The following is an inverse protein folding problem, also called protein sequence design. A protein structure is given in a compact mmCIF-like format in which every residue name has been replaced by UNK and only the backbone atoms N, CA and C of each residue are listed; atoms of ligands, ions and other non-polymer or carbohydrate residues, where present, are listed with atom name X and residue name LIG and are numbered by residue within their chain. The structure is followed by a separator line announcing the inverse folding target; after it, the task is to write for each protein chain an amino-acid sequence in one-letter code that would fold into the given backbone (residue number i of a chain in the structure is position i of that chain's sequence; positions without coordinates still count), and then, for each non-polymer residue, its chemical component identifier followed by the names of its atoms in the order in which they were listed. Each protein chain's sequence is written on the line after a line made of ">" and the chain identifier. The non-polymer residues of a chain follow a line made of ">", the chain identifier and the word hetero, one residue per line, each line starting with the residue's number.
data_IF_372807096565
#
_entry.id   IF_372807096565
#
_cell.length_a   1.000
_cell.length_b   1.000
_cell.length_c   1.000
_cell.angle_alpha   90.00
_cell.angle_beta   90.00
_cell.angle_gamma   90.00
#
_symmetry.space_group_name_H-M   'P 1'
#
loop_
_entity.id
_entity.type
_entity.pdbx_description
1 polymer ?
#
# COMPACT_ATOMS: atom_id res chain seq x y z
N UNK A 1 -26.95 -12.05 -21.94
CA UNK A 1 -25.96 -12.34 -20.72
C UNK A 1 -26.64 -12.61 -19.62
N UNK A 2 -26.74 -11.89 -18.77
CA UNK A 2 -27.43 -12.36 -17.24
C UNK A 2 -28.58 -13.02 -17.38
N UNK A 3 -29.72 -11.96 -17.99
CA UNK A 3 -30.98 -12.73 -18.38
C UNK A 3 -30.67 -14.07 -19.25
N UNK A 4 -29.91 -14.18 -19.95
CA UNK A 4 -29.97 -15.53 -20.96
C UNK A 4 -28.75 -16.78 -19.82
N UNK A 5 -28.67 -16.36 -18.69
CA UNK A 5 -28.21 -17.54 -17.47
C UNK A 5 -26.83 -18.05 -18.28
N UNK A 6 -25.73 -16.90 -18.97
CA UNK A 6 -24.48 -17.05 -18.84
C UNK A 6 -23.73 -16.42 -17.66
N UNK A 7 -22.64 -16.95 -17.46
CA UNK A 7 -21.57 -16.79 -16.83
C UNK A 7 -20.91 -15.90 -17.37
N UNK A 8 -20.88 -14.45 -16.49
CA UNK A 8 -20.19 -13.10 -16.33
C UNK A 8 -19.27 -13.14 -15.37
N UNK A 9 -18.16 -12.85 -15.98
CA UNK A 9 -17.00 -12.01 -15.05
C UNK A 9 -16.87 -10.64 -15.54
N UNK A 10 -16.19 -10.17 -14.43
CA UNK A 10 -15.71 -8.51 -15.10
C UNK A 10 -14.58 -9.11 -13.85
N UNK A 11 -13.10 -8.96 -14.52
CA UNK A 11 -11.63 -8.99 -13.89
C UNK A 11 -11.40 -7.86 -13.63
N UNK A 12 -10.57 -7.52 -12.41
CA UNK A 12 -10.09 -6.25 -11.54
C UNK A 12 -8.63 -6.93 -11.41
N UNK A 13 -7.65 -5.72 -11.55
CA UNK A 13 -6.38 -5.71 -10.76
C UNK A 13 -6.47 -5.46 -9.57
N UNK A 14 -5.71 -6.68 -8.63
CA UNK A 14 -5.33 -6.48 -7.67
C UNK A 14 -6.50 -6.96 -6.77
N UNK A 15 -7.06 -6.40 -5.18
CA UNK A 15 -8.61 -6.49 -5.11
C UNK A 15 -9.38 -5.48 -5.35
N UNK A 16 -10.60 -6.15 -5.39
CA UNK A 16 -11.52 -5.32 -6.24
C UNK A 16 -12.02 -4.45 -4.97
N UNK A 17 -11.77 -4.36 -3.68
CA UNK A 17 -12.32 -3.33 -2.67
C UNK A 17 -11.13 -2.30 -2.60
N UNK A 18 -9.98 -2.18 -3.23
CA UNK A 18 -9.46 -1.57 -3.21
C UNK A 18 -9.45 -0.32 -4.08
N UNK A 19 -9.52 0.44 -4.24
CA UNK A 19 -9.94 1.42 -5.50
C UNK A 19 -10.33 0.41 -6.70
N UNK A 20 -10.87 -0.20 -6.92
CA UNK A 20 -11.47 -1.26 -7.75
C UNK A 20 -13.00 -0.47 -8.52
N UNK A 21 -13.42 0.77 -7.62
CA UNK A 21 -14.52 0.98 -8.32
C UNK A 21 -16.00 0.64 -9.06
N UNK A 22 -16.08 -0.86 -7.65
CA UNK A 22 -17.06 -1.26 -8.02
C UNK A 22 -18.84 -1.03 -7.39
N UNK A 23 -18.36 0.00 -6.97
CA UNK A 23 -19.07 0.12 -6.27
C UNK A 23 -20.87 0.20 -6.56
N UNK A 24 -20.96 1.03 -8.07
CA UNK A 24 -21.98 1.05 -8.85
C UNK A 24 -22.40 -0.04 -9.58
N UNK A 25 -21.72 -1.07 -9.62
CA UNK A 25 -22.10 -2.44 -9.77
C UNK A 25 -22.45 -3.48 -9.41
N UNK A 26 -22.51 -3.16 -7.63
CA UNK A 26 -22.96 -3.84 -6.23
C UNK A 26 -24.18 -3.37 -6.32
N UNK A 27 -24.80 -1.55 -6.36
CA UNK A 27 -25.64 -0.73 -6.26
C UNK A 27 -26.69 -1.43 -7.12
N UNK A 28 -26.18 -1.53 -8.63
CA UNK A 28 -27.09 -2.38 -9.77
C UNK A 28 -27.54 -3.52 -8.97
N UNK A 29 -26.87 -4.50 -8.88
CA UNK A 29 -27.07 -5.78 -9.18
C UNK A 29 -28.26 -5.82 -7.51
N UNK A 30 -27.53 -5.58 -6.46
CA UNK A 30 -28.45 -5.38 -5.36
C UNK A 30 -30.27 -4.79 -6.21
N UNK A 31 -30.00 -3.68 -6.88
CA UNK A 31 -31.65 -2.70 -7.05
C UNK A 31 -32.11 -3.97 -7.32
N UNK A 32 -31.44 -4.81 -8.66
CA UNK A 32 -32.13 -5.71 -9.62
C UNK A 32 -32.60 -7.16 -9.21
N UNK A 33 -32.01 -7.56 -7.46
CA UNK A 33 -31.90 -8.42 -7.31
C UNK A 33 -31.22 -9.90 -7.56
N UNK A 34 -30.24 -9.24 -8.57
CA UNK A 34 -29.31 -9.90 -8.85
C UNK A 34 -28.58 -10.59 -8.31
N UNK A 35 -27.71 -12.02 -8.22
CA UNK A 35 -26.90 -13.10 -7.85
C UNK A 35 -25.33 -12.43 -8.35
N UNK A 36 -24.40 -12.17 -7.59
CA UNK A 36 -23.35 -12.10 -7.76
C UNK A 36 -22.36 -12.49 -6.77
N UNK A 37 -20.63 -12.89 -6.87
CA UNK A 37 -19.88 -12.99 -5.95
C UNK A 37 -18.82 -11.97 -6.26
N UNK A 38 -17.72 -11.27 -5.08
CA UNK A 38 -16.98 -10.76 -5.02
C UNK A 38 -15.68 -11.82 -4.21
N UNK A 39 -14.66 -11.86 -5.87
CA UNK A 39 -13.72 -13.06 -5.14
C UNK A 39 -12.55 -12.32 -5.09
N UNK A 40 -12.09 -12.29 -3.45
CA UNK A 40 -10.82 -11.25 -3.30
C UNK A 40 -9.74 -11.47 -3.85
N UNK A 41 -8.49 -10.89 -3.55
CA UNK A 41 -7.48 -10.82 -4.88
C UNK A 41 -5.88 -10.03 -3.92
N UNK A 42 -5.28 -10.35 -4.58
CA UNK A 42 -4.00 -10.26 -3.89
C UNK A 42 -3.96 -8.28 -4.63
N UNK A 43 -3.80 -7.51 -3.37
CA UNK A 43 -3.33 -5.98 -3.93
C UNK A 43 -2.34 -5.64 -3.76
N UNK A 44 -1.58 -4.29 -5.30
CA UNK A 44 -0.29 -4.47 -4.71
C UNK A 44 0.53 -3.78 -3.76
N UNK A 45 0.05 -3.50 -2.97
CA UNK A 45 0.83 -3.23 -1.20
C UNK A 45 1.16 -4.50 -0.79
N UNK A 46 0.50 -5.41 -0.98
CA UNK A 46 0.98 -6.68 -0.59
C UNK A 46 1.89 -7.50 -1.62
N UNK A 47 2.03 -7.32 -2.40
CA UNK A 47 2.17 -7.67 -3.74
C UNK A 47 3.94 -7.18 -3.54
N UNK A 48 3.96 -5.63 -3.34
CA UNK A 48 5.47 -5.21 -2.81
C UNK A 48 5.55 -4.99 -2.01
N UNK A 49 5.08 -5.12 -0.90
CA UNK A 49 5.47 -6.24 0.11
C UNK A 49 6.47 -6.99 0.16
N UNK A 50 5.89 -8.01 -0.24
CA UNK A 50 6.34 -9.31 -0.44
C UNK A 50 7.58 -9.44 -1.51
N UNK A 51 7.68 -8.64 -2.19
CA UNK A 51 8.28 -8.28 -3.64
C UNK A 51 9.82 -7.92 -2.83
N UNK A 52 9.47 -7.09 -2.04
CA UNK A 52 10.71 -6.20 -1.49
C UNK A 52 11.23 -7.22 -0.14
N UNK A 53 10.63 -8.19 0.60
CA UNK A 53 11.04 -9.51 1.79
C UNK A 53 10.96 -8.64 2.89
N UNK A 54 9.98 -7.63 2.80
CA UNK A 54 9.27 -6.96 4.42
C UNK A 54 7.96 -7.53 4.52
N UNK A 55 8.11 -6.83 6.35
CA UNK A 55 6.61 -6.80 6.42
C UNK A 55 5.90 -5.50 6.89
N UNK A 56 4.85 -5.28 6.67
CA UNK A 56 4.27 -4.02 6.30
C UNK A 56 3.78 -3.62 8.25
N UNK A 57 3.95 -4.38 9.06
CA UNK A 57 3.77 -3.98 10.17
C UNK A 57 4.92 -4.69 11.24
N UNK A 58 5.71 -3.76 11.64
CA UNK A 58 6.87 -4.55 12.75
C UNK A 58 6.89 -4.27 14.24
N UNK A 59 6.94 -4.98 15.29
CA UNK A 59 7.18 -4.52 16.18
C UNK A 59 8.00 -3.81 16.67
N UNK A 60 7.89 -2.56 16.95
CA UNK A 60 8.88 -1.57 17.57
C UNK A 60 9.46 -0.47 16.40
N UNK A 61 8.57 -0.67 15.09
CA UNK A 61 8.47 -0.19 14.11
C UNK A 61 7.71 0.85 13.79
N UNK A 62 6.45 -0.05 13.49
CA UNK A 62 4.86 0.48 13.23
C UNK A 62 4.01 -0.71 12.96
N UNK A 63 3.12 -0.33 13.70
CA UNK A 63 1.55 -1.52 13.87
C UNK A 63 0.71 -0.76 12.83
N UNK A 64 0.80 -0.03 11.85
CA UNK A 64 -0.27 0.34 11.16
C UNK A 64 -0.43 0.97 9.67
N UNK A 65 -1.16 0.34 8.39
CA UNK A 65 -0.85 0.65 7.36
C UNK A 65 -1.66 1.74 6.92
N UNK A 66 -1.63 3.04 6.54
CA UNK A 66 -2.60 3.53 5.35
C UNK A 66 -2.24 3.66 4.06
N UNK A 67 -3.22 2.83 3.56
CA UNK A 67 -3.63 2.99 1.80
C UNK A 67 -3.88 4.16 1.59
N UNK A 68 -3.54 4.90 0.76
CA UNK A 68 -4.35 6.41 0.27
C UNK A 68 -4.03 7.18 -1.20
N UNK A 69 -4.60 7.44 -1.77
CA UNK A 69 -4.09 8.22 -3.10
C UNK A 69 -3.94 9.61 -2.93
N UNK A 70 -3.47 10.23 -3.66
CA UNK A 70 -3.32 12.14 -4.13
C UNK A 70 -4.41 12.17 -4.93
N UNK A 71 -5.62 12.70 -4.39
CA UNK A 71 -6.98 13.44 -5.44
C UNK A 71 -6.02 13.82 -6.35
N UNK A 72 -7.04 13.36 -7.31
CA UNK A 72 -6.73 14.40 -8.95
C UNK A 72 -7.61 15.50 -9.26
N UNK A 73 -9.09 14.97 -9.54
CA UNK A 73 -10.18 16.05 -9.55
C UNK A 73 -11.67 15.13 -9.13
N UNK A 74 -11.04 14.53 -7.94
CA UNK A 74 -12.49 14.09 -7.10
C UNK A 74 -12.68 15.17 -6.17
N UNK A 75 -13.60 14.68 -5.11
CA UNK A 75 -14.16 14.64 -4.41
C UNK A 75 -13.03 15.42 -3.19
N UNK A 76 -12.69 16.21 -2.23
CA UNK A 76 -11.71 16.28 -1.45
C UNK A 76 -12.21 15.94 -0.03
N UNK A 77 -11.48 15.14 0.84
CA UNK A 77 -11.24 14.34 2.03
C UNK A 77 -10.83 15.33 3.00
N UNK A 78 -11.09 16.29 3.74
CA UNK A 78 -10.51 17.13 4.28
C UNK A 78 -9.76 16.58 5.42
N UNK A 79 -9.96 15.02 6.02
CA UNK A 79 -9.25 14.16 7.09
C UNK A 79 -8.69 13.28 6.59
N UNK A 80 -8.45 13.11 5.03
CA UNK A 80 -7.58 12.07 4.46
C UNK A 80 -6.61 12.60 3.80
N UNK A 81 -6.21 14.11 4.07
CA UNK A 81 -5.09 14.76 2.97
C UNK A 81 -3.87 13.92 3.26
N UNK A 82 -3.22 13.82 2.09
CA UNK A 82 -1.50 13.09 2.20
C UNK A 82 -1.05 13.71 3.87
N UNK A 83 -1.03 15.12 3.66
CA UNK A 83 0.28 15.84 4.77
C UNK A 83 -0.68 15.29 6.32
N UNK A 84 -2.63 15.16 6.46
CA UNK A 84 -2.23 14.89 7.72
C UNK A 84 -2.04 13.00 8.02
N UNK A 85 -2.45 12.25 6.83
CA UNK A 85 -2.15 10.92 7.21
C UNK A 85 -0.63 10.77 6.91
N UNK A 86 0.15 11.57 6.97
CA UNK A 86 1.89 11.49 6.57
C UNK A 86 2.22 11.58 8.10
N UNK A 87 1.17 12.54 8.83
CA UNK A 87 1.75 13.40 10.27
C UNK A 87 1.69 11.70 10.92
N UNK A 88 1.32 10.92 10.93
CA UNK A 88 1.36 10.16 11.64
C UNK A 88 2.24 8.88 12.11
N UNK A 89 3.61 9.75 10.72
CA UNK A 89 4.56 8.38 10.69
C UNK A 89 4.68 7.10 10.75
N UNK A 90 3.41 6.37 10.12
CA UNK A 90 3.34 4.92 9.97
C UNK A 90 3.60 4.61 8.70
N UNK A 91 3.44 3.10 8.42
CA UNK A 91 3.47 2.47 6.70
C UNK A 91 2.85 3.26 5.99
N UNK A 92 2.51 3.95 4.89
CA UNK A 92 2.14 4.51 4.14
C UNK A 92 2.09 4.12 2.43
N UNK A 93 1.16 3.55 1.96
CA UNK A 93 1.39 3.08 0.68
C UNK A 93 0.32 3.88 -0.25
N UNK A 94 0.91 4.60 -1.41
CA UNK A 94 0.28 5.76 -2.23
C UNK A 94 0.12 5.14 -3.65
N UNK A 95 -1.09 5.23 -3.74
CA UNK A 95 -1.65 4.64 -5.17
C UNK A 95 -2.00 5.66 -5.93
N UNK A 96 -2.00 5.08 -7.40
CA UNK A 96 -2.48 5.88 -8.20
C UNK A 96 -1.66 7.40 -8.33
N UNK A 97 -0.88 7.64 -7.80
CA UNK A 97 -0.18 9.45 -7.84
C UNK A 97 1.25 9.13 -8.55
N UNK A 98 1.81 8.23 -8.82
CA UNK A 98 3.07 8.00 -9.52
C UNK A 98 3.36 9.38 -10.82
N UNK A 99 1.64 9.61 -11.59
CA UNK A 99 2.03 10.77 -12.48
C UNK A 99 2.49 12.41 -11.58
N UNK A 100 1.53 12.06 -10.45
CA UNK A 100 1.82 13.68 -9.56
C UNK A 100 2.68 13.37 -8.39
N UNK A 101 4.24 13.00 -8.45
CA UNK A 101 5.14 12.53 -7.53
C UNK A 101 5.20 13.87 -6.91
N UNK A 102 5.50 15.43 -7.63
CA UNK A 102 6.08 16.07 -6.86
C UNK A 102 4.90 16.83 -5.64
N UNK A 103 3.91 16.45 -6.31
CA UNK A 103 2.69 17.03 -5.01
C UNK A 103 2.44 16.13 -3.86
N UNK A 104 3.24 14.41 -4.39
CA UNK A 104 3.44 13.77 -3.07
C UNK A 104 4.70 14.04 -2.06
N UNK A 105 5.64 14.09 -2.83
CA UNK A 105 6.76 15.22 -2.14
C UNK A 105 6.32 16.42 -1.47
N UNK A 106 5.57 17.21 -1.52
CA UNK A 106 5.48 18.44 -0.91
C UNK A 106 4.63 18.36 0.01
N UNK A 107 3.54 16.97 -0.13
CA UNK A 107 2.60 16.80 1.14
C UNK A 107 2.85 15.91 2.08
N UNK A 108 3.93 14.93 1.62
CA UNK A 108 4.68 14.17 2.84
C UNK A 108 5.39 15.22 3.90
N UNK A 109 6.18 16.23 2.67
CA UNK A 109 7.60 17.11 3.74
C UNK A 109 6.13 17.94 4.67
N UNK A 110 5.08 18.27 4.28
CA UNK A 110 4.33 19.15 5.25
C UNK A 110 3.50 18.16 6.27
N UNK A 111 3.22 16.55 5.59
CA UNK A 111 2.63 16.18 7.00
C UNK A 111 4.49 15.89 7.57
N UNK A 112 5.33 16.71 7.58
CA UNK A 112 6.56 16.34 9.06
C UNK A 112 7.64 15.39 8.03
N UNK A 113 7.89 14.63 7.28
CA UNK A 113 8.74 13.90 6.98
C UNK A 113 9.79 15.29 6.05
N UNK A 114 11.26 14.77 6.13
CA UNK A 114 12.50 15.25 5.16
C UNK A 114 12.52 15.00 4.40
N UNK A 115 12.91 15.93 3.25
CA UNK A 115 12.93 15.17 2.08
C UNK A 115 14.08 14.40 1.74
N UNK A 116 14.69 14.28 2.33
CA UNK A 116 16.05 12.81 2.66
C UNK A 116 14.96 11.82 3.55
N UNK A 117 14.45 11.94 3.84
CA UNK A 117 13.46 10.36 4.22
C UNK A 117 13.54 9.43 3.00
N UNK A 118 13.44 8.00 3.37
CA UNK A 118 13.68 7.14 2.68
C UNK A 118 12.13 7.09 1.64
N UNK A 119 11.98 6.68 0.63
CA UNK A 119 10.89 6.23 -0.27
C UNK A 119 11.19 5.50 -1.21
N UNK A 120 10.18 4.21 -1.64
CA UNK A 120 10.17 3.15 -2.41
C UNK A 120 9.19 3.27 -3.74
N UNK A 121 9.50 3.21 -4.70
CA UNK A 121 8.67 2.97 -6.07
C UNK A 121 8.47 1.65 -6.08
N UNK A 122 7.23 1.61 -6.20
CA UNK A 122 7.52 -0.58 -6.81
C UNK A 122 6.25 -0.56 -8.10
N UNK A 123 6.86 -0.62 -8.90
CA UNK A 123 6.24 -0.48 -10.26
C UNK A 123 6.25 -1.94 -10.96
N UNK A 124 5.12 -2.08 -11.04
CA UNK A 124 4.67 -3.62 -12.13
C UNK A 124 4.60 -4.61 -10.93
N UNK A 125 4.23 -4.38 -9.72
CA UNK A 125 5.14 -5.73 -8.91
C UNK A 125 4.10 -6.82 -9.35
N UNK A 126 4.82 -8.18 -9.44
CA UNK A 126 4.75 -8.99 -10.01
C UNK A 126 4.79 -9.16 -11.72
N UNK A 127 4.88 -8.36 -12.13
CA UNK A 127 5.08 -8.96 -13.27
C UNK A 127 6.98 -8.82 -13.74
N UNK A 128 7.20 -9.40 -15.39
CA UNK A 128 8.47 -9.98 -15.51
C UNK A 128 9.51 -8.84 -15.70
N UNK A 129 9.44 -7.42 -16.01
CA UNK A 129 9.44 -5.81 -16.18
C UNK A 129 9.56 -5.45 -14.51
N UNK A 130 8.75 -5.58 -13.60
CA UNK A 130 8.80 -5.49 -11.97
C UNK A 130 10.02 -4.13 -11.96
N UNK A 131 9.78 -3.14 -11.09
CA UNK A 131 11.27 -2.54 -10.61
C UNK A 131 10.71 -2.18 -8.90
N UNK A 132 11.94 -2.34 -7.98
CA UNK A 132 11.98 -2.17 -6.53
C UNK A 132 12.79 -0.50 -7.01
N UNK A 133 12.52 0.31 -6.75
CA UNK A 133 13.56 1.99 -7.02
C UNK A 133 13.52 2.40 -5.57
N UNK A 134 14.43 2.15 -4.95
CA UNK A 134 14.46 2.85 -3.74
C UNK A 134 15.37 4.63 -4.16
N UNK A 135 14.87 5.53 -3.29
CA UNK A 135 15.04 7.21 -3.65
C UNK A 135 14.24 7.61 -1.98
N UNK A 136 14.49 9.10 -2.60
CA UNK A 136 14.01 9.99 -1.30
C UNK A 136 12.76 10.65 -1.33
N UNK A 137 12.22 11.06 -0.70
CA UNK A 137 11.06 11.84 -1.02
C UNK A 137 11.31 13.01 -1.76
N UNK A 138 12.43 13.94 -1.75
CA UNK A 138 12.63 14.46 -2.74
C UNK A 138 13.41 14.32 -4.22
N UNK A 139 13.54 12.69 -4.12
CA UNK A 139 13.79 11.71 -5.20
C UNK A 139 12.74 11.22 -6.00
N UNK A 140 11.92 11.45 -5.66
CA UNK A 140 10.43 10.73 -6.39
C UNK A 140 10.43 10.97 -7.61
N UNK A 141 10.20 12.43 -7.45
CA UNK A 141 10.10 12.71 -9.27
C UNK A 141 11.26 12.53 -10.36
N UNK A 142 12.43 13.10 -9.67
CA UNK A 142 13.40 12.12 -11.19
C UNK A 142 13.70 10.76 -10.99
N UNK A 143 13.37 10.16 -9.81
CA UNK A 143 13.16 8.41 -9.86
C UNK A 143 12.50 8.05 -10.78
N UNK A 144 10.95 8.60 -10.64
CA UNK A 144 9.98 8.12 -11.73
C UNK A 144 10.29 8.73 -13.19
N UNK A 145 10.77 10.19 -13.32
CA UNK A 145 11.40 11.02 -14.78
C UNK A 145 12.16 9.67 -15.32
N UNK A 146 13.55 9.45 -14.54
CA UNK A 146 14.72 8.59 -15.24
C UNK A 146 14.00 7.76 -15.97
N UNK A 147 12.83 6.50 -15.15
CA UNK A 147 12.89 5.40 -15.17
C UNK A 147 11.70 5.19 -16.13
N UNK A 148 10.87 6.19 -16.96
CA UNK A 148 10.21 6.51 -17.66
C UNK A 148 8.54 6.14 -17.14
N UNK A 149 8.59 5.80 -15.78
CA UNK A 149 7.31 5.63 -14.96
C UNK A 149 6.39 7.35 -15.01
N UNK A 150 4.95 6.55 -15.39
CA UNK A 150 3.87 7.43 -15.21
C UNK A 150 2.43 6.96 -14.73
N UNK A 151 2.94 5.70 -14.43
CA UNK A 151 1.24 4.65 -13.99
C UNK A 151 1.91 3.77 -13.20
N UNK A 152 0.76 3.18 -12.68
CA UNK A 152 1.19 1.36 -12.77
C UNK A 152 2.21 0.97 -11.76
N UNK A 153 2.33 1.98 -10.93
CA UNK A 153 3.78 2.34 -9.90
C UNK A 153 2.86 2.56 -8.36
N UNK A 154 3.40 1.76 -6.86
CA UNK A 154 3.31 2.63 -5.78
C UNK A 154 4.23 3.44 -5.34
N UNK A 155 3.65 4.08 -4.51
CA UNK A 155 5.04 4.66 -3.84
C UNK A 155 4.71 4.29 -2.45
N UNK A 156 6.08 4.40 -1.64
CA UNK A 156 5.62 3.52 0.13
C UNK A 156 7.01 4.63 0.69
N UNK A 157 6.12 4.98 1.89
CA UNK A 157 7.23 5.75 2.51
C UNK A 157 6.71 4.94 4.37
N UNK A 158 7.92 5.81 5.17
CA UNK A 158 7.47 5.45 6.49
C UNK A 158 7.34 3.99 6.89
N UNK A 159 7.48 3.41 8.30
CA UNK A 159 7.73 1.75 9.24
C UNK A 159 8.61 1.83 8.39
N UNK A 160 8.74 0.44 8.64
CA UNK A 160 9.96 -0.60 7.93
C UNK A 160 10.53 0.15 6.33
N UNK A 161 9.38 1.20 5.62
CA UNK A 161 10.36 1.38 4.16
C UNK A 161 11.39 2.14 4.88
N UNK A 162 11.78 3.38 5.74
CA UNK A 162 12.40 3.87 6.21
C UNK A 162 12.91 3.57 7.11
N UNK A 163 13.34 2.20 7.74
CA UNK A 163 14.37 1.65 8.26
C UNK A 163 14.45 0.57 7.95
N UNK A 164 15.76 0.33 7.46
CA UNK A 164 16.85 -1.06 7.39
C UNK A 164 16.95 -1.87 8.47
N UNK A 165 15.46 -2.50 9.27
CA UNK A 165 16.13 -3.31 10.31
C UNK A 165 16.75 -4.49 10.02
N UNK A 166 17.91 -4.60 10.33
CA UNK A 166 19.13 -5.81 10.51
C UNK A 166 18.33 -6.45 12.15
N UNK A 167 16.94 -5.67 12.59
CA UNK A 167 16.08 -5.90 13.66
C UNK A 167 15.51 -7.19 13.66
N UNK A 168 16.35 -8.62 14.17
CA UNK A 168 15.17 -9.57 14.07
C UNK A 168 13.77 -9.30 14.92
N UNK A 169 12.39 -9.97 14.50
CA UNK A 169 10.98 -9.75 15.21
C UNK A 169 11.25 -10.55 16.78
N UNK A 170 10.46 -9.85 17.82
CA UNK A 170 10.68 -10.16 19.23
C UNK A 170 9.96 -11.25 19.03
N UNK A 171 9.39 -11.70 18.21
CA UNK A 171 8.79 -13.24 18.22
C UNK A 171 9.29 -14.61 18.56
N UNK A 172 10.90 -13.96 18.28
CA UNK A 172 11.49 -14.84 18.29
C UNK A 172 12.72 -14.83 19.14
N UNK A 173 12.38 -13.67 19.86
CA UNK A 173 12.86 -13.71 21.30
C UNK A 173 12.63 -14.86 22.30
N UNK A 174 13.86 -15.41 22.91
CA UNK A 174 13.11 -16.67 23.76
C UNK A 174 12.97 -16.33 25.07
N UNK A 175 12.89 -14.71 25.58
CA UNK A 175 12.24 -14.02 26.50
C UNK A 175 10.87 -13.96 26.32
N UNK A 176 10.03 -14.15 25.32
CA UNK A 176 8.74 -13.81 24.96
C UNK A 176 7.44 -15.31 25.38
N UNK A 177 6.92 -15.45 26.82
CA UNK A 177 6.21 -15.86 27.02
C UNK A 177 4.45 -15.96 26.40
N UNK A 178 4.08 -16.62 25.30
CA UNK A 178 2.96 -16.87 24.92
C UNK A 178 2.44 -18.21 26.11
N UNK A 179 0.98 -17.93 26.13
CA UNK A 179 0.42 -19.40 26.16
C UNK A 179 0.51 -20.47 26.19
N UNK A 180 1.28 -20.76 25.16
CA UNK A 180 1.56 -22.68 24.52
C UNK A 180 3.28 -22.85 25.25
N UNK A 181 3.80 -22.10 25.51
CA UNK A 181 5.28 -22.23 25.80
C UNK A 181 5.43 -22.30 27.33
N UNK A 182 5.91 -22.96 28.33
CA UNK A 182 6.31 -22.74 29.36
C UNK A 182 8.22 -22.26 29.76
N UNK A 183 8.21 -21.39 29.92
CA UNK A 183 10.01 -21.34 30.04
C UNK A 183 10.54 -21.86 30.79
N UNK A 184 11.80 -22.48 30.28
CA UNK A 184 12.61 -23.30 30.58
C UNK A 184 13.95 -22.19 31.00
N UNK A 185 13.76 -21.55 32.30
CA UNK A 185 14.61 -21.10 33.35
C UNK A 185 15.00 -22.16 34.09
N UNK A 186 16.01 -23.10 33.50
CA UNK A 186 16.69 -24.06 34.76
C UNK A 186 17.89 -22.64 35.88
N UNK A 187 17.07 -23.09 37.11
CA UNK A 187 17.80 -22.30 38.59
C UNK A 187 19.55 -22.32 38.22
#
# INVERSE_FOLDING_TARGET
>A
YYDEGLDITRLHSGDPSIYGAINDEIQFFNSNRMEYEIIPGISSVFAAAASMGMELTSPGTTQSVILTRVPRRTEHFENEELDILASHKTALAIFLSASNARAVSEKLIKGGYKGDDRAVIAYRVSWPDQKIIETTINGLEHSLFENRINRQALIMVGGNISYNSDKKSYLYNPDFTHLFRKSSKKS
#
